data_IF_065972250455
#
_entry.id   IF_065972250455
#
_cell.length_a   1.000
_cell.length_b   1.000
_cell.length_c   1.000
_cell.angle_alpha   90.00
_cell.angle_beta   90.00
_cell.angle_gamma   90.00
#
_symmetry.space_group_name_H-M   'P 1'
#
loop_
_entity.id
_entity.type
_entity.pdbx_description
1 polymer ?
#
# COMPACT_ATOMS: atom_id res chain seq x y z
N UNK A 1 24.64 -9.31 20.14
CA UNK A 1 24.19 -9.28 18.59
C UNK A 1 22.57 -8.93 18.86
N UNK A 2 22.45 -7.65 18.54
CA UNK A 2 21.80 -6.45 18.43
C UNK A 2 20.28 -6.37 17.05
N UNK A 3 19.12 -6.80 17.24
CA UNK A 3 18.62 -7.36 16.26
C UNK A 3 17.87 -5.92 15.98
N UNK A 4 19.28 -5.45 14.78
CA UNK A 4 18.03 -3.99 14.32
C UNK A 4 17.12 -4.14 13.90
N UNK A 5 16.17 -3.36 13.83
CA UNK A 5 14.85 -3.09 13.61
C UNK A 5 15.24 -2.63 11.63
N UNK A 6 14.94 -3.49 10.78
CA UNK A 6 14.40 -3.54 9.35
C UNK A 6 13.14 -2.76 9.31
N UNK A 7 13.77 -1.10 9.31
CA UNK A 7 12.67 -0.03 8.89
C UNK A 7 12.60 -0.52 7.23
N UNK A 8 10.97 -0.87 7.32
CA UNK A 8 10.71 -1.36 5.72
C UNK A 8 11.17 0.44 5.07
N UNK A 9 11.41 0.38 4.16
CA UNK A 9 11.49 1.30 2.78
C UNK A 9 10.34 1.81 3.15
N UNK A 10 9.49 3.30 3.67
CA UNK A 10 8.79 3.31 3.44
C UNK A 10 8.66 4.26 1.56
N UNK A 11 8.57 3.62 0.85
CA UNK A 11 8.48 3.84 -0.48
C UNK A 11 7.01 4.74 -0.82
N UNK A 12 7.20 6.06 0.08
CA UNK A 12 6.52 6.98 -0.94
C UNK A 12 6.02 7.40 -1.69
N UNK A 13 7.07 7.32 -2.69
CA UNK A 13 7.25 7.18 -4.33
C UNK A 13 6.69 5.51 -4.63
N UNK A 14 5.61 4.80 -5.12
CA UNK A 14 5.56 4.02 -5.82
C UNK A 14 4.92 4.15 -7.19
N UNK A 15 5.45 3.96 -8.54
CA UNK A 15 4.81 4.34 -9.73
C UNK A 15 3.25 3.98 -9.62
N UNK A 16 2.52 3.65 -8.86
CA UNK A 16 1.04 3.23 -9.18
C UNK A 16 0.77 4.20 -8.43
N UNK A 17 0.90 4.90 -7.66
CA UNK A 17 0.90 6.28 -6.67
C UNK A 17 0.68 7.65 -7.63
N UNK A 18 1.83 7.50 -8.10
CA UNK A 18 1.69 8.57 -9.39
C UNK A 18 1.32 8.94 -10.77
N UNK A 19 0.20 7.34 -11.25
CA UNK A 19 -0.43 7.37 -12.07
C UNK A 19 -2.16 8.14 -11.45
N UNK A 20 -1.87 8.49 -9.51
CA UNK A 20 -2.88 8.89 -9.45
C UNK A 20 -3.21 10.53 -9.67
N UNK A 21 -2.04 11.23 -9.55
CA UNK A 21 -2.00 12.53 -10.37
C UNK A 21 -2.38 12.81 -11.77
N UNK A 22 -3.60 11.99 -12.00
CA UNK A 22 -4.39 12.56 -13.75
C UNK A 22 -3.72 13.64 -14.72
N UNK A 23 -3.74 13.14 -15.67
CA UNK A 23 -3.41 13.77 -16.63
C UNK A 23 -3.46 15.95 -16.19
N UNK A 24 -2.53 16.55 -16.08
CA UNK A 24 -2.53 17.95 -15.77
C UNK A 24 -3.30 18.46 -16.65
N UNK A 25 -4.14 19.89 -16.26
CA UNK A 25 -4.54 20.77 -16.99
C UNK A 25 -4.31 20.73 -18.47
N UNK A 26 -5.27 20.88 -19.56
CA UNK A 26 -5.23 21.01 -20.72
C UNK A 26 -4.95 22.59 -20.94
N UNK A 27 -4.27 22.92 -21.40
CA UNK A 27 -3.76 24.31 -21.81
C UNK A 27 -3.81 25.31 -22.95
N UNK A 28 -4.73 25.84 -23.54
CA UNK A 28 -4.73 26.27 -24.18
C UNK A 28 -4.43 28.06 -24.55
N UNK A 29 -3.56 28.18 -26.04
CA UNK A 29 -2.95 29.76 -25.95
C UNK A 29 -3.94 30.61 -26.89
N UNK A 30 -4.51 31.52 -25.72
CA UNK A 30 -5.93 32.00 -26.04
C UNK A 30 -4.77 33.83 -26.73
N UNK A 31 -5.52 34.07 -28.07
CA UNK A 31 -4.76 35.83 -28.48
C UNK A 31 -5.86 36.60 -27.83
N UNK A 32 -6.00 37.35 -26.83
CA UNK A 32 -6.69 38.16 -26.19
C UNK A 32 -5.83 39.59 -27.07
N UNK A 33 -7.29 39.81 -27.70
CA UNK A 33 -7.05 41.29 -28.54
C UNK A 33 -7.15 42.57 -27.80
N UNK A 34 -6.05 42.77 -26.66
CA UNK A 34 -6.35 44.01 -26.45
C UNK A 34 -6.41 45.34 -27.36
N UNK A 35 -6.39 45.09 -28.53
CA UNK A 35 -6.42 45.99 -30.33
C UNK A 35 -7.60 46.32 -29.79
N UNK A 36 -8.49 45.44 -29.22
CA UNK A 36 -9.83 45.76 -28.96
C UNK A 36 -10.16 46.69 -27.90
N UNK A 37 -10.09 48.31 -28.66
CA UNK A 37 -10.24 49.50 -27.78
C UNK A 37 -11.37 49.22 -27.17
N UNK A 38 -11.20 49.21 -25.60
CA UNK A 38 -12.04 48.44 -24.25
C UNK A 38 -13.77 49.23 -25.07
N UNK A 39 -14.73 48.57 -24.80
CA UNK A 39 -16.01 49.54 -25.10
C UNK A 39 -16.07 50.83 -24.62
N UNK A 40 -15.28 50.92 -23.35
CA UNK A 40 -15.43 52.66 -22.78
C UNK A 40 -14.72 53.17 -23.43
N UNK A 41 -13.40 53.09 -23.79
CA UNK A 41 -12.33 54.07 -24.30
C UNK A 41 -12.66 53.92 -25.61
N UNK A 42 -12.89 53.07 -26.57
CA UNK A 42 -13.92 53.26 -27.67
C UNK A 42 -15.22 53.97 -27.87
N UNK A 43 -15.36 54.50 -27.04
CA UNK A 43 -16.66 55.00 -26.43
C UNK A 43 -16.41 56.69 -26.32
N UNK A 44 -15.46 56.64 -25.50
CA UNK A 44 -15.36 57.98 -25.24
C UNK A 44 -14.27 58.48 -26.40
N UNK A 45 -12.97 57.63 -26.52
CA UNK A 45 -12.46 58.55 -28.07
C UNK A 45 -13.31 58.74 -29.27
N UNK A 46 -14.56 57.90 -29.52
CA UNK A 46 -15.58 58.40 -30.09
C UNK A 46 -15.78 59.76 -29.98
N UNK A 47 -16.76 59.91 -28.76
CA UNK A 47 -17.01 61.45 -28.46
C UNK A 47 -16.05 62.19 -28.47
N UNK A 48 -15.09 62.18 -28.47
CA UNK A 48 -13.88 63.42 -28.60
C UNK A 48 -13.42 63.32 -29.83
N UNK A 49 -13.95 62.49 -31.25
CA UNK A 49 -13.82 62.28 -32.51
C UNK A 49 -12.14 62.14 -32.92
N UNK A 50 -11.49 61.54 -31.72
CA UNK A 50 -10.07 61.26 -31.68
C UNK A 50 -9.92 59.94 -32.73
N UNK A 51 -10.28 59.42 -33.41
CA UNK A 51 -10.69 58.36 -33.82
C UNK A 51 -9.60 58.05 -34.92
N UNK A 52 -8.13 57.53 -34.64
CA UNK A 52 -7.12 56.77 -35.34
C UNK A 52 -7.63 55.26 -35.67
N UNK A 53 -7.41 55.29 -36.95
CA UNK A 53 -7.56 53.94 -37.74
C UNK A 53 -6.71 52.80 -37.99
N UNK A 54 -5.46 53.63 -37.18
CA UNK A 54 -4.20 52.99 -37.37
C UNK A 54 -3.03 52.98 -36.36
N UNK A 55 -3.41 51.60 -35.12
CA UNK A 55 -2.81 51.58 -34.66
C UNK A 55 -2.44 49.86 -34.10
N UNK A 56 -1.60 49.19 -34.45
CA UNK A 56 -1.43 47.85 -34.05
C UNK A 56 -1.38 47.98 -32.78
N UNK A 57 -2.54 46.80 -32.28
CA UNK A 57 -2.58 47.00 -30.67
C UNK A 57 -1.68 45.09 -30.45
N UNK A 58 -0.49 45.30 -29.32
CA UNK A 58 0.11 44.58 -28.88
C UNK A 58 -0.89 43.40 -28.80
N UNK A 59 -0.58 42.03 -29.06
CA UNK A 59 -0.48 40.40 -29.15
C UNK A 59 -0.47 40.04 -27.57
N UNK A 60 -1.16 40.38 -26.74
CA UNK A 60 -0.59 39.81 -25.46
C UNK A 60 -0.97 37.83 -25.34
N UNK A 61 0.32 37.30 -25.31
CA UNK A 61 -0.10 35.86 -25.24
C UNK A 61 -0.78 35.30 -24.05
N UNK A 62 -2.00 34.55 -23.58
CA UNK A 62 -2.06 33.98 -22.15
C UNK A 62 -2.37 32.22 -22.34
N UNK A 63 -2.46 32.02 -21.31
CA UNK A 63 -2.57 30.74 -21.44
C UNK A 63 -4.18 30.27 -19.64
N UNK A 64 -4.51 30.00 -20.81
CA UNK A 64 -6.14 29.37 -19.98
C UNK A 64 -6.29 27.65 -19.98
N UNK A 65 -6.85 27.46 -19.27
CA UNK A 65 -7.53 25.99 -18.80
C UNK A 65 -8.65 25.68 -19.92
N UNK A 66 -8.36 24.98 -20.32
CA UNK A 66 -9.62 24.65 -21.49
C UNK A 66 -10.80 23.76 -20.80
N UNK A 67 -9.82 22.72 -20.23
CA UNK A 67 -10.53 21.83 -19.52
C UNK A 67 -9.75 21.82 -18.52
N UNK A 68 -10.99 21.64 -17.05
CA UNK A 68 -10.77 21.39 -15.94
C UNK A 68 -10.21 19.91 -15.43
N UNK A 69 -8.95 19.64 -14.74
CA UNK A 69 -9.08 17.81 -14.91
C UNK A 69 -9.97 17.37 -14.06
N UNK A 70 -9.98 15.90 -14.06
CA UNK A 70 -11.55 15.48 -13.41
C UNK A 70 -11.22 15.08 -11.65
N UNK A 71 -12.10 15.41 -11.44
CA UNK A 71 -11.62 15.62 -9.66
C UNK A 71 -11.09 14.24 -9.77
N UNK A 72 -9.93 14.53 -8.42
CA UNK A 72 -9.34 13.25 -8.22
C UNK A 72 -9.53 13.18 -6.97
N UNK A 73 -8.91 12.24 -6.65
CA UNK A 73 -9.04 12.08 -4.81
C UNK A 73 -8.24 13.28 -3.56
N UNK A 74 -9.11 13.86 -3.23
CA UNK A 74 -8.43 14.70 -2.26
C UNK A 74 -7.43 13.99 -1.18
N UNK A 75 -6.01 14.95 -1.00
CA UNK A 75 -5.10 14.49 -0.22
C UNK A 75 -5.25 14.38 0.84
N UNK A 76 -6.65 14.73 1.79
CA UNK A 76 -7.26 13.81 2.95
C UNK A 76 -7.79 12.63 2.74
N UNK A 77 -8.34 12.15 2.08
CA UNK A 77 -8.95 11.14 1.61
C UNK A 77 -8.02 9.96 0.99
N UNK A 78 -6.50 10.50 0.43
CA UNK A 78 -5.79 9.43 0.55
C UNK A 78 -4.94 9.35 1.80
N UNK A 79 -4.59 10.35 2.34
CA UNK A 79 -4.14 9.79 4.03
C UNK A 79 -5.47 9.47 5.03
N UNK A 80 -6.16 9.37 4.60
CA UNK A 80 -7.49 9.04 5.74
C UNK A 80 -7.42 7.14 4.81
N UNK A 81 -7.45 6.89 3.95
CA UNK A 81 -7.37 5.40 3.37
C UNK A 81 -6.25 5.09 3.89
N UNK A 82 -4.92 5.60 3.35
CA UNK A 82 -3.55 5.33 3.41
C UNK A 82 -3.17 4.53 5.19
N UNK A 83 -3.53 5.42 6.46
CA UNK A 83 -4.16 5.39 7.58
C UNK A 83 -4.99 4.21 8.17
N UNK A 84 -6.14 3.82 7.43
CA UNK A 84 -7.32 2.59 7.70
C UNK A 84 -6.40 1.40 7.12
N UNK A 85 -6.05 1.75 6.13
CA UNK A 85 -4.95 0.17 5.41
C UNK A 85 -3.83 -0.24 6.15
N UNK A 86 -2.75 1.38 6.81
CA UNK A 86 -2.07 0.63 8.04
C UNK A 86 -2.66 0.13 8.90
N UNK A 87 -3.89 0.78 9.73
CA UNK A 87 -4.32 -0.44 10.67
C UNK A 87 -4.92 -1.34 10.46
N UNK A 88 -5.27 -1.26 9.18
CA UNK A 88 -6.13 -2.88 8.55
C UNK A 88 -4.55 -3.92 9.29
N UNK A 89 -3.76 -3.62 8.32
CA UNK A 89 -2.29 -4.45 8.25
C UNK A 89 -1.88 -4.72 9.77
N UNK A 90 -1.79 -3.87 10.53
CA UNK A 90 -1.22 -3.89 11.94
C UNK A 90 -2.37 -5.12 12.57
N UNK A 91 -3.38 -4.87 12.49
CA UNK A 91 -4.56 -5.95 13.16
C UNK A 91 -4.58 -7.15 12.86
N UNK A 92 -4.08 -7.64 11.55
CA UNK A 92 -3.91 -9.03 10.77
C UNK A 92 -2.59 -9.55 11.38
N UNK A 93 -1.54 -8.20 11.32
CA UNK A 93 -0.30 -9.10 11.85
C UNK A 93 -0.45 -9.53 13.54
N UNK A 94 -0.90 -8.96 14.00
CA UNK A 94 -1.18 -9.11 15.40
C UNK A 94 -1.96 -10.66 15.50
N UNK A 95 -3.27 -10.43 15.09
CA UNK A 95 -3.76 -11.58 14.82
C UNK A 95 -2.78 -12.95 14.64
N UNK A 96 -2.22 -12.83 13.22
CA UNK A 96 -1.48 -14.35 12.72
C UNK A 96 -0.42 -14.18 13.77
N UNK A 97 0.10 -13.34 14.33
CA UNK A 97 1.42 -13.52 15.47
C UNK A 97 0.78 -14.33 16.54
N UNK A 98 -0.61 -14.22 17.54
CA UNK A 98 -1.14 -14.52 18.10
C UNK A 98 -1.50 -15.79 17.84
N UNK A 99 -1.82 -16.16 16.74
CA UNK A 99 -1.93 -17.83 16.61
C UNK A 99 -0.97 -18.68 16.32
N UNK A 100 0.40 -17.91 15.62
CA UNK A 100 1.46 -18.74 15.53
C UNK A 100 1.65 -18.97 16.79
N UNK A 101 1.73 -17.83 17.83
CA UNK A 101 2.44 -18.21 19.11
C UNK A 101 1.74 -19.50 19.61
N UNK A 102 0.18 -19.12 19.82
CA UNK A 102 -0.47 -20.37 20.54
C UNK A 102 -0.06 -21.96 19.69
N UNK A 103 -0.09 -21.90 18.03
CA UNK A 103 0.45 -23.00 17.70
C UNK A 103 1.76 -23.70 17.58
N UNK A 104 2.87 -22.56 17.84
CA UNK A 104 4.54 -23.13 18.55
C UNK A 104 3.83 -23.91 20.00
N UNK A 105 3.24 -23.41 20.88
CA UNK A 105 2.68 -23.88 22.13
C UNK A 105 2.10 -25.05 21.89
N UNK A 106 1.38 -25.64 21.21
CA UNK A 106 0.83 -26.96 20.96
C UNK A 106 1.60 -27.41 20.39
N UNK A 107 2.60 -27.02 19.47
CA UNK A 107 3.65 -27.98 18.91
C UNK A 107 4.82 -28.33 19.78
N UNK A 108 5.14 -27.50 20.51
CA UNK A 108 5.69 -28.34 22.10
C UNK A 108 5.19 -29.18 22.93
N UNK A 109 4.11 -28.89 22.95
CA UNK A 109 3.25 -29.96 23.91
C UNK A 109 3.22 -31.19 23.22
N UNK A 110 2.63 -31.00 21.74
CA UNK A 110 2.63 -32.89 21.33
C UNK A 110 4.22 -33.32 20.70
N UNK A 111 5.01 -32.20 20.72
CA UNK A 111 6.75 -33.08 20.78
C UNK A 111 7.10 -33.09 22.28
N UNK A 112 6.40 -33.19 23.54
CA UNK A 112 6.84 -33.64 24.48
C UNK A 112 6.18 -34.59 24.99
N UNK A 113 4.61 -35.09 24.38
CA UNK A 113 3.76 -35.92 24.55
C UNK A 113 4.68 -37.02 23.96
N UNK A 114 4.87 -37.33 23.17
CA UNK A 114 5.62 -37.98 21.72
C UNK A 114 6.80 -38.66 22.15
N UNK A 115 7.52 -38.12 22.74
CA UNK A 115 8.97 -37.74 23.12
C UNK A 115 8.70 -38.54 24.58
N UNK A 116 7.44 -38.69 25.17
CA UNK A 116 7.36 -39.78 26.64
C UNK A 116 7.04 -40.91 26.00
N UNK A 117 6.01 -41.04 25.29
CA UNK A 117 6.00 -42.20 24.79
C UNK A 117 6.97 -43.08 23.83
N UNK A 118 7.91 -42.03 23.16
CA UNK A 118 9.37 -42.80 22.66
C UNK A 118 9.84 -43.54 23.58
N UNK A 119 10.10 -42.59 25.08
CA UNK A 119 10.86 -42.80 25.60
C UNK A 119 10.21 -44.35 26.57
N UNK A 120 9.16 -44.58 26.81
CA UNK A 120 8.15 -45.72 27.21
C UNK A 120 8.86 -46.85 26.16
N UNK A 121 7.91 -46.63 24.61
CA UNK A 121 8.27 -47.94 24.07
C UNK A 121 10.16 -48.03 23.97
N UNK A 122 10.65 -47.34 24.00
CA UNK A 122 12.29 -47.60 24.50
C UNK A 122 12.58 -48.51 25.42
N UNK A 123 12.24 -48.00 26.54
CA UNK A 123 12.54 -48.59 27.83
C UNK A 123 11.83 -49.64 27.83
N UNK A 124 10.53 -50.13 27.38
CA UNK A 124 10.09 -51.82 27.33
C UNK A 124 10.88 -52.27 26.52
N UNK A 125 11.14 -51.95 24.98
CA UNK A 125 12.56 -52.78 24.58
C UNK A 125 13.66 -53.22 25.88
N UNK A 126 14.21 -51.87 26.04
CA UNK A 126 15.14 -52.62 26.65
C UNK A 126 14.88 -53.09 27.74
N UNK A 127 13.96 -53.23 28.43
CA UNK A 127 13.79 -54.13 29.80
C UNK A 127 12.86 -55.27 29.52
N UNK A 128 12.83 -56.02 28.14
CA UNK A 128 12.18 -56.83 27.27
C UNK A 128 13.24 -58.10 28.17
N UNK A 129 13.05 -59.31 28.82
CA UNK A 129 13.79 -60.34 29.28
C UNK A 129 13.70 -61.54 28.18
N UNK A 130 12.67 -61.61 27.47
CA UNK A 130 12.34 -62.76 26.65
C UNK A 130 11.99 -62.09 25.17
N UNK A 131 12.34 -63.15 24.70
CA UNK A 131 12.71 -63.02 22.61
C UNK A 131 10.69 -62.39 22.21
N UNK A 132 10.01 -63.12 22.90
CA UNK A 132 8.38 -63.01 22.84
C UNK A 132 7.67 -61.31 23.29
N UNK A 133 8.84 -60.85 24.29
CA UNK A 133 8.70 -59.49 25.10
C UNK A 133 9.12 -58.48 24.16
N UNK A 134 10.33 -58.73 23.96
CA UNK A 134 11.09 -58.08 22.57
C UNK A 134 10.34 -58.20 21.12
N UNK A 135 9.75 -58.77 20.59
CA UNK A 135 8.70 -59.04 19.39
C UNK A 135 7.69 -58.00 19.50
N UNK A 136 6.92 -58.53 20.61
CA UNK A 136 5.93 -57.45 21.07
C UNK A 136 6.31 -55.52 21.07
N UNK A 137 6.98 -55.76 21.72
CA UNK A 137 7.65 -53.97 21.73
C UNK A 137 8.01 -53.69 20.81
N UNK A 138 8.67 -54.27 19.58
CA UNK A 138 9.17 -53.73 18.35
C UNK A 138 7.66 -53.68 17.36
N UNK A 139 6.70 -54.40 17.52
CA UNK A 139 5.45 -54.38 17.05
C UNK A 139 5.09 -53.11 17.57
N UNK A 140 4.47 -52.97 19.00
CA UNK A 140 3.99 -51.81 19.16
C UNK A 140 4.97 -50.07 18.62
N UNK A 141 6.53 -50.48 18.54
CA UNK A 141 7.07 -49.58 17.97
C UNK A 141 6.95 -49.28 16.32
N UNK A 142 6.14 -50.22 15.65
CA UNK A 142 6.22 -50.11 14.17
C UNK A 142 4.64 -49.39 13.69
N UNK A 143 3.82 -49.69 14.92
CA UNK A 143 2.16 -49.10 15.04
C UNK A 143 2.65 -48.12 15.15
N UNK A 144 2.98 -47.63 16.09
CA UNK A 144 3.43 -46.17 16.28
C UNK A 144 4.25 -45.40 15.28
N UNK A 145 4.87 -45.43 14.18
CA UNK A 145 5.58 -45.16 13.16
C UNK A 145 4.78 -44.97 11.89
N UNK A 146 3.25 -45.68 11.82
CA UNK A 146 2.65 -45.55 10.29
C UNK A 146 1.65 -44.52 10.60
#
# INVERSE_FOLDING_TARGET
AGLHPVFGRWNFWNEENLKQIGPGPEYERVKFNISGRSPLISHYLHMLQLRSDQQPGIKVKRTEIVKLPPESITYQQFITSTLNRSDTLKKEYTRVHEQTSTDILDLKRQQRDTNKEMNVLKKALTNSKNAQERCLAIEAIMEYSE
#
